data_IF_603461843587
#
_entry.id   IF_603461843587
#
_cell.length_a   1.000
_cell.length_b   1.000
_cell.length_c   1.000
_cell.angle_alpha   90.00
_cell.angle_beta   90.00
_cell.angle_gamma   90.00
#
_symmetry.space_group_name_H-M   'P 1'
#
loop_
_entity.id
_entity.type
_entity.pdbx_description
1 polymer ?
#
# COMPACT_ATOMS: atom_id res chain seq x y z
N UNK A 1 18.75 10.83 8.39
CA UNK A 1 17.36 11.31 7.16
C UNK A 1 17.61 10.34 6.66
N UNK A 2 18.75 9.69 5.70
CA UNK A 2 18.83 9.23 4.22
C UNK A 2 18.08 8.22 3.92
N UNK A 3 18.16 7.20 5.22
CA UNK A 3 17.97 5.65 5.71
C UNK A 3 16.25 5.79 5.73
N UNK A 4 15.42 7.41 6.61
CA UNK A 4 14.24 7.10 6.68
C UNK A 4 13.71 7.28 4.99
N UNK A 5 14.05 7.93 4.34
CA UNK A 5 13.83 8.47 2.83
C UNK A 5 13.32 7.07 2.23
N UNK A 6 14.41 6.33 2.18
CA UNK A 6 14.87 5.17 1.42
C UNK A 6 13.71 3.82 1.79
N UNK A 7 13.30 3.81 3.52
CA UNK A 7 12.58 3.16 3.70
C UNK A 7 11.15 3.46 3.31
N UNK A 8 11.04 4.53 3.02
CA UNK A 8 9.39 4.62 2.44
C UNK A 8 9.48 4.82 0.86
N UNK A 9 10.43 5.17 0.27
CA UNK A 9 10.63 4.53 -1.18
C UNK A 9 10.27 2.88 -1.37
N UNK A 10 10.75 2.36 -0.71
CA UNK A 10 10.61 0.76 -0.57
C UNK A 10 9.22 0.49 -0.42
N UNK A 11 8.77 1.08 0.26
CA UNK A 11 7.08 1.10 1.08
C UNK A 11 6.59 1.36 -0.13
N UNK A 12 6.62 2.46 -0.70
CA UNK A 12 5.81 2.59 -2.00
C UNK A 12 6.16 1.86 -3.53
N UNK A 13 7.24 1.31 -3.77
CA UNK A 13 7.67 0.39 -4.42
C UNK A 13 6.65 -1.00 -4.09
N UNK A 14 7.05 -1.30 -2.72
CA UNK A 14 5.86 -2.48 -2.39
C UNK A 14 4.05 -2.92 -2.91
N UNK A 15 4.18 -1.33 -2.19
CA UNK A 15 2.24 -0.76 -2.25
C UNK A 15 1.94 -0.96 -4.05
N UNK A 16 2.77 -0.35 -4.50
CA UNK A 16 2.86 -0.43 -6.32
C UNK A 16 3.09 -1.80 -6.42
N UNK A 17 3.79 -2.70 -6.09
CA UNK A 17 4.05 -4.03 -6.40
C UNK A 17 2.67 -5.26 -6.35
N UNK A 18 1.78 -4.66 -4.68
CA UNK A 18 0.84 -5.32 -4.50
C UNK A 18 -0.40 -4.75 -5.10
N UNK A 19 -0.43 -3.35 -5.37
CA UNK A 19 -1.58 -2.97 -6.66
C UNK A 19 -1.34 -3.33 -8.07
N UNK A 20 -0.05 -3.43 -8.22
CA UNK A 20 0.06 -4.54 -9.84
C UNK A 20 -0.39 -5.76 -9.60
N UNK A 21 -0.01 -7.01 -8.32
CA UNK A 21 -0.79 -8.30 -8.27
C UNK A 21 -2.23 -8.01 -8.31
N UNK A 22 -2.68 -7.01 -7.29
CA UNK A 22 -3.84 -6.76 -7.49
C UNK A 22 -4.89 -6.93 -9.17
N UNK A 23 -4.46 -5.84 -9.84
CA UNK A 23 -4.77 -5.90 -10.88
C UNK A 23 -4.31 -6.89 -12.14
N UNK A 24 -3.75 -8.41 -11.39
CA UNK A 24 -2.75 -9.19 -12.24
C UNK A 24 -4.46 -10.11 -11.71
N UNK A 25 -4.54 -10.40 -10.64
CA UNK A 25 -5.52 -11.68 -10.30
C UNK A 25 -7.01 -10.47 -10.19
N UNK A 26 -7.50 -9.76 -10.51
CA UNK A 26 -8.68 -9.13 -11.02
C UNK A 26 -8.70 -8.73 -12.78
N UNK A 27 -7.75 -9.15 -13.53
CA UNK A 27 -7.86 -8.89 -14.97
C UNK A 27 -8.88 -9.42 -15.65
N UNK A 28 -9.50 -10.67 -15.38
CA UNK A 28 -10.55 -10.61 -15.78
C UNK A 28 -12.15 -10.39 -15.90
N UNK A 29 -12.14 -9.72 -14.41
CA UNK A 29 -13.21 -8.48 -14.10
C UNK A 29 -12.93 -7.29 -14.71
N UNK A 30 -11.81 -7.07 -14.82
CA UNK A 30 -11.64 -5.28 -15.30
C UNK A 30 -11.53 -5.92 -17.07
N UNK A 31 -11.42 -6.50 -17.68
CA UNK A 31 -12.25 -7.35 -18.75
C UNK A 31 -13.15 -6.74 -19.27
N UNK A 32 -13.82 -7.91 -18.34
CA UNK A 32 -15.22 -8.09 -18.30
C UNK A 32 -16.00 -6.94 -18.34
N UNK A 33 -15.96 -6.07 -17.58
CA UNK A 33 -16.01 -4.35 -16.75
C UNK A 33 -15.97 -3.56 -17.87
N UNK A 34 -14.88 -3.56 -18.63
CA UNK A 34 -14.40 -2.59 -19.72
C UNK A 34 -15.53 -3.10 -21.24
N UNK A 35 -15.74 -4.67 -21.25
CA UNK A 35 -16.55 -5.24 -22.64
C UNK A 35 -17.73 -4.18 -22.46
N UNK A 36 -18.44 -4.44 -21.44
CA UNK A 36 -19.91 -4.14 -20.53
C UNK A 36 -20.39 -2.31 -21.12
N UNK A 37 -18.82 -1.80 -20.71
CA UNK A 37 -18.76 -0.52 -20.88
C UNK A 37 -18.96 0.18 -22.37
N UNK A 38 -18.54 -0.90 -23.16
CA UNK A 38 -18.16 -0.78 -24.91
C UNK A 38 -17.56 -0.18 -25.29
N UNK A 39 -16.17 -0.56 -24.12
CA UNK A 39 -14.71 0.41 -24.21
C UNK A 39 -14.39 -0.91 -24.90
N UNK A 40 -13.35 -0.25 -26.09
CA UNK A 40 -12.37 -0.61 -27.60
C UNK A 40 -11.05 -0.87 -26.54
N UNK A 41 -11.02 -2.04 -27.00
CA UNK A 41 -9.33 -2.39 -26.11
C UNK A 41 -8.23 -1.39 -26.98
N UNK A 42 -8.30 -1.52 -28.09
CA UNK A 42 -7.77 0.08 -28.85
C UNK A 42 -7.54 1.17 -27.91
N UNK A 43 -8.83 1.13 -27.72
CA UNK A 43 -8.97 3.16 -26.96
C UNK A 43 -8.62 2.55 -25.52
N UNK A 44 -8.33 2.00 -25.02
CA UNK A 44 -8.01 1.63 -23.89
C UNK A 44 -6.29 1.84 -23.90
N UNK A 45 -5.41 1.23 -24.56
CA UNK A 45 -4.14 1.21 -25.66
C UNK A 45 -3.61 2.59 -25.52
N UNK A 46 -4.50 3.40 -26.40
CA UNK A 46 -4.14 4.85 -26.95
C UNK A 46 -4.20 5.92 -25.91
N UNK A 47 -5.54 5.39 -25.07
CA UNK A 47 -5.45 6.08 -23.50
C UNK A 47 -4.17 5.78 -22.29
N UNK A 48 -3.69 4.68 -22.92
CA UNK A 48 -2.12 4.53 -21.58
C UNK A 48 -1.22 5.12 -22.30
N UNK A 49 -1.47 4.88 -23.84
CA UNK A 49 -0.10 5.72 -24.43
C UNK A 49 -0.23 6.95 -24.39
N UNK A 50 -1.45 7.81 -24.31
CA UNK A 50 -1.28 8.95 -24.37
C UNK A 50 -1.37 9.55 -22.23
N UNK A 51 -1.90 8.75 -21.99
CA UNK A 51 -1.38 8.98 -20.32
C UNK A 51 0.55 9.14 -19.94
N UNK A 52 0.97 7.94 -20.68
CA UNK A 52 2.42 7.67 -20.72
C UNK A 52 2.80 9.05 -21.22
N UNK A 53 2.86 9.42 -22.55
CA UNK A 53 3.50 10.65 -23.31
C UNK A 53 3.30 12.03 -22.27
N UNK A 54 1.49 11.91 -21.58
CA UNK A 54 1.37 13.09 -21.29
C UNK A 54 2.28 13.25 -19.48
N UNK A 55 2.48 12.25 -19.25
CA UNK A 55 3.33 12.03 -17.58
C UNK A 55 4.84 12.14 -17.96
N UNK A 56 4.71 12.03 -19.09
CA UNK A 56 7.17 11.71 -19.47
C UNK A 56 6.53 13.51 -19.69
N UNK A 57 6.05 13.90 -21.17
CA UNK A 57 6.37 15.74 -20.81
C UNK A 57 6.06 15.88 -19.56
N UNK A 58 5.25 15.99 -18.80
CA UNK A 58 4.95 16.51 -17.35
C UNK A 58 6.31 16.47 -16.41
N UNK A 59 7.21 15.51 -16.77
CA UNK A 59 8.22 15.31 -16.20
C UNK A 59 9.35 15.99 -16.85
N UNK A 60 9.18 15.96 -17.66
CA UNK A 60 10.19 16.96 -18.45
C UNK A 60 9.69 18.34 -18.28
N UNK A 61 8.90 18.82 -18.55
CA UNK A 61 8.58 20.44 -18.05
C UNK A 61 8.87 20.87 -16.45
N UNK A 62 8.51 19.45 -15.36
CA UNK A 62 8.73 20.15 -14.18
C UNK A 62 10.22 20.22 -14.22
N UNK A 63 11.57 19.47 -15.19
CA UNK A 63 12.86 19.37 -14.54
C UNK A 63 13.22 20.34 -15.14
N UNK A 64 12.22 21.16 -15.89
CA UNK A 64 12.73 22.76 -16.60
C UNK A 64 11.91 23.66 -15.72
N UNK A 65 10.80 23.54 -14.37
CA UNK A 65 10.34 24.59 -13.97
C UNK A 65 11.43 24.94 -12.82
N UNK A 66 11.68 26.02 -11.95
CA UNK A 66 11.94 26.42 -11.22
C UNK A 66 11.03 26.81 -9.93
N UNK A 67 9.67 26.30 -10.28
CA UNK A 67 8.92 26.21 -8.78
C UNK A 67 9.20 25.44 -7.76
N UNK A 68 8.68 25.63 -6.73
CA UNK A 68 9.17 24.99 -5.32
C UNK A 68 8.24 23.48 -5.64
N UNK A 69 7.16 23.72 -5.90
CA UNK A 69 5.96 22.04 -6.59
C UNK A 69 7.22 21.44 -7.33
N UNK A 70 7.23 22.09 -8.52
CA UNK A 70 8.14 21.00 -9.22
C UNK A 70 9.60 20.50 -8.58
N UNK A 71 10.68 21.09 -7.93
CA UNK A 71 11.35 20.87 -7.45
C UNK A 71 10.69 19.79 -6.51
N UNK A 72 10.07 19.82 -5.32
CA UNK A 72 9.31 18.94 -4.60
C UNK A 72 9.10 17.02 -5.46
N UNK A 73 8.75 17.22 -6.72
CA UNK A 73 8.08 15.99 -7.60
C UNK A 73 9.39 15.59 -8.03
N UNK A 74 10.43 16.46 -8.61
CA UNK A 74 11.49 15.50 -9.18
C UNK A 74 12.25 15.13 -7.80
N UNK A 75 12.80 15.83 -6.54
CA UNK A 75 13.06 15.11 -5.71
C UNK A 75 12.59 14.02 -5.17
N UNK A 76 11.23 13.58 -5.22
CA UNK A 76 10.54 12.53 -5.31
C UNK A 76 11.25 11.31 -5.96
N UNK A 77 10.73 11.59 -7.43
CA UNK A 77 11.28 10.43 -8.31
C UNK A 77 13.06 10.86 -8.29
N UNK A 78 13.66 11.66 -8.01
CA UNK A 78 15.06 11.75 -7.67
C UNK A 78 15.46 10.21 -6.61
N UNK A 79 14.49 11.02 -5.25
CA UNK A 79 14.55 9.47 -4.17
C UNK A 79 13.83 8.43 -4.66
N UNK A 80 12.91 8.28 -5.19
CA UNK A 80 12.89 6.67 -5.60
C UNK A 80 13.96 6.06 -6.32
N UNK A 81 14.73 6.40 -7.42
CA UNK A 81 15.99 6.50 -8.56
C UNK A 81 17.25 5.93 -7.18
N UNK A 82 17.28 7.00 -6.33
CA UNK A 82 18.21 6.62 -5.30
C UNK A 82 18.10 5.60 -4.02
N UNK A 83 17.03 5.45 -3.72
CA UNK A 83 16.19 4.24 -2.69
C UNK A 83 16.89 2.91 -3.84
N UNK A 84 16.26 2.51 -4.82
CA UNK A 84 16.88 1.70 -5.88
C UNK A 84 17.92 1.23 -5.32
N UNK A 85 19.11 2.02 -6.02
CA UNK A 85 20.53 2.34 -5.96
C UNK A 85 21.30 2.22 -4.78
N UNK A 86 20.54 2.67 -3.58
CA UNK A 86 20.74 2.42 -2.37
C UNK A 86 20.78 1.18 -1.83
N UNK A 87 19.56 0.13 -2.21
CA UNK A 87 18.82 -1.11 -2.23
C UNK A 87 20.21 -2.38 -2.40
N UNK A 88 20.30 -1.79 -3.84
CA UNK A 88 21.35 -2.71 -4.99
C UNK A 88 22.88 -2.79 -4.03
N UNK A 89 23.35 -1.54 -3.83
CA UNK A 89 24.47 -0.98 -2.85
C UNK A 89 24.93 -1.79 -1.77
N UNK A 90 23.72 -2.10 -0.86
CA UNK A 90 23.91 -2.77 0.32
C UNK A 90 24.38 -3.72 0.49
N UNK A 91 25.21 -3.67 1.68
CA UNK A 91 26.06 -5.13 2.02
C UNK A 91 25.30 -6.46 1.84
N UNK A 92 23.77 -6.24 2.55
CA UNK A 92 23.32 -6.57 3.16
C UNK A 92 21.62 -7.20 2.20
N UNK A 93 21.95 -6.96 1.46
CA UNK A 93 20.81 -6.43 0.25
C UNK A 93 19.57 -8.02 0.16
N UNK A 94 20.00 -8.99 0.29
CA UNK A 94 19.42 -9.75 0.67
C UNK A 94 18.48 -10.30 1.48
N UNK A 95 18.96 -10.04 2.73
CA UNK A 95 18.46 -10.10 4.16
C UNK A 95 17.03 -8.77 3.98
N UNK A 96 18.02 -7.67 3.87
CA UNK A 96 16.98 -6.78 3.49
C UNK A 96 15.50 -6.90 2.70
N UNK A 97 15.89 -7.36 1.37
CA UNK A 97 14.80 -7.38 0.32
C UNK A 97 14.01 -8.71 1.13
N UNK A 98 14.27 -9.77 1.47
CA UNK A 98 13.83 -10.99 2.80
C UNK A 98 12.90 -10.33 3.47
N UNK A 99 13.35 -9.48 4.67
CA UNK A 99 12.49 -8.67 5.63
C UNK A 99 11.70 -7.83 5.00
N UNK A 100 11.73 -7.49 3.85
CA UNK A 100 10.54 -6.20 3.09
C UNK A 100 9.40 -7.06 3.28
N UNK A 101 9.66 -8.22 2.08
CA UNK A 101 8.86 -8.99 1.42
C UNK A 101 8.04 -10.25 2.68
N UNK A 102 8.71 -10.05 3.91
CA UNK A 102 8.35 -10.71 5.25
C UNK A 102 7.17 -10.14 5.61
N UNK A 103 7.44 -8.83 6.09
CA UNK A 103 6.92 -7.42 6.69
C UNK A 103 5.48 -7.49 5.70
N UNK A 104 5.53 -7.11 4.52
CA UNK A 104 4.00 -7.00 3.41
C UNK A 104 3.56 -8.55 3.56
N UNK A 105 3.73 -9.56 3.44
CA UNK A 105 3.38 -10.94 3.13
C UNK A 105 2.56 -10.81 4.65
N UNK A 106 3.80 -10.79 6.27
CA UNK A 106 2.40 -10.69 7.36
C UNK A 106 1.45 -9.47 7.58
N UNK A 107 1.72 -8.90 6.82
CA UNK A 107 0.14 -7.20 6.83
C UNK A 107 -1.02 -8.26 5.56
N UNK A 108 -0.70 -8.54 4.59
CA UNK A 108 -1.55 -9.74 4.09
C UNK A 108 -2.11 -10.71 4.46
N UNK A 109 -1.74 -10.82 4.97
CA UNK A 109 -1.71 -12.38 5.95
C UNK A 109 -2.33 -12.13 7.62
N UNK A 110 -2.38 -11.11 7.64
CA UNK A 110 -3.30 -10.36 9.27
C UNK A 110 -4.36 -9.81 8.62
N UNK A 111 -4.23 -9.27 8.03
CA UNK A 111 -5.78 -9.22 6.75
C UNK A 111 -6.20 -10.35 6.61
N UNK A 112 -6.17 -10.92 6.15
CA UNK A 112 -6.41 -12.63 5.39
C UNK A 112 -6.87 -13.41 6.58
N UNK A 113 -6.36 -13.37 8.40
CA UNK A 113 -6.96 -14.42 9.40
C UNK A 113 -7.96 -13.49 9.91
N UNK A 114 -8.52 -11.94 10.02
CA UNK A 114 -9.38 -11.03 10.09
C UNK A 114 -10.82 -11.27 9.64
N UNK A 115 -10.64 -12.21 8.76
CA UNK A 115 -12.29 -13.04 7.74
C UNK A 115 -12.68 -13.68 8.65
N UNK A 116 -11.95 -14.68 9.67
CA UNK A 116 -12.24 -15.65 10.59
C UNK A 116 -13.24 -15.10 11.40
N UNK A 117 -13.14 -13.45 11.94
CA UNK A 117 -13.54 -12.96 13.75
C UNK A 117 -15.31 -12.59 13.00
N UNK A 118 -15.71 -12.80 11.59
CA UNK A 118 -16.71 -12.35 11.45
C UNK A 118 -17.17 -13.22 10.54
N UNK A 119 -19.17 -13.73 11.30
CA UNK A 119 -19.45 -15.10 10.32
C UNK A 119 -19.18 -14.85 9.02
N UNK A 120 -20.28 -13.62 8.21
CA UNK A 120 -20.50 -12.77 7.34
C UNK A 120 -19.07 -12.97 6.49
N UNK A 121 -17.86 -12.25 6.65
CA UNK A 121 -16.38 -12.34 6.31
C UNK A 121 -15.87 -13.50 6.07
N UNK A 122 -16.53 -14.69 6.94
CA UNK A 122 -15.56 -15.82 6.50
C UNK A 122 -15.39 -16.62 4.76
N UNK A 123 -16.23 -16.24 4.12
CA UNK A 123 -16.84 -16.14 2.53
C UNK A 123 -15.97 -15.76 1.73
N UNK A 124 -15.51 -14.03 2.55
CA UNK A 124 -14.66 -13.47 1.20
C UNK A 124 -13.58 -14.09 0.47
N UNK A 125 -13.61 -13.90 -1.03
CA UNK A 125 -12.19 -14.07 -1.66
C UNK A 125 -11.19 -13.18 -1.54
N UNK A 126 -10.35 -13.75 -1.79
CA UNK A 126 -9.22 -13.41 -1.36
C UNK A 126 -8.95 -11.84 -2.13
N UNK A 127 -9.43 -11.35 -3.62
CA UNK A 127 -9.26 -10.22 -4.04
C UNK A 127 -10.18 -9.47 -3.22
N UNK A 128 -11.32 -9.70 -2.63
CA UNK A 128 -11.47 -8.87 -2.06
C UNK A 128 -11.04 -8.10 -0.32
N UNK A 129 -10.51 -9.07 -0.05
CA UNK A 129 -9.79 -9.02 1.22
C UNK A 129 -7.84 -8.57 0.53
N UNK A 130 -7.67 -8.84 -0.57
CA UNK A 130 -6.52 -7.74 -1.02
C UNK A 130 -6.76 -6.41 -1.55
N UNK A 131 -7.93 -5.87 -2.26
CA UNK A 131 -8.40 -4.60 -2.34
C UNK A 131 -8.73 -3.76 -1.00
N UNK A 132 -9.45 -4.80 -0.09
CA UNK A 132 -9.43 -4.31 1.43
C UNK A 132 -8.46 -3.67 2.06
N UNK A 133 -7.66 -4.68 1.90
CA UNK A 133 -5.85 -4.17 2.25
C UNK A 133 -5.18 -3.15 1.62
N UNK A 134 -5.33 -3.03 0.24
CA UNK A 134 -4.90 -2.01 -0.32
C UNK A 134 -5.32 -0.58 0.07
N UNK A 135 -6.98 -0.67 -0.18
CA UNK A 135 -7.53 0.70 -0.04
C UNK A 135 -6.93 1.20 1.72
N UNK A 136 -6.95 0.21 2.74
CA UNK A 136 -6.75 0.27 4.18
C UNK A 136 -5.08 1.02 4.08
N UNK A 137 -3.90 0.92 3.20
CA UNK A 137 -2.97 0.92 3.20
C UNK A 137 -2.85 2.62 3.08
N UNK A 138 -3.13 2.66 1.13
CA UNK A 138 -3.30 3.89 1.21
C UNK A 138 -4.42 4.83 2.20
N UNK A 139 -5.05 4.56 2.60
CA UNK A 139 -5.47 5.34 3.77
C UNK A 139 -4.82 5.68 4.85
N UNK A 140 -4.22 4.38 5.40
CA UNK A 140 -2.80 5.14 6.73
C UNK A 140 -2.24 5.80 6.18
N UNK A 141 -1.79 5.71 4.79
CA UNK A 141 -0.62 6.30 4.39
C UNK A 141 -0.90 8.18 4.06
N UNK A 142 -1.93 7.98 3.83
CA UNK A 142 -2.76 9.72 3.11
C UNK A 142 -3.17 10.67 4.23
N UNK A 143 -3.59 9.96 5.66
CA UNK A 143 -3.64 10.16 6.72
C UNK A 143 -2.76 9.98 7.91
N UNK A 144 -3.03 10.75 9.80
CA UNK A 144 -2.38 10.75 10.49
C UNK A 144 -3.09 9.54 11.54
N UNK A 145 -2.46 8.33 10.40
CA UNK A 145 -3.02 7.12 11.49
C UNK A 145 -4.34 6.28 11.15
N UNK A 146 -4.85 6.64 10.49
CA UNK A 146 -6.18 6.65 9.91
C UNK A 146 -7.54 6.14 10.82
N UNK A 147 -7.15 6.74 11.24
CA UNK A 147 -8.70 6.75 12.60
C UNK A 147 -10.15 7.19 11.98
N UNK A 148 -11.24 6.33 12.09
CA UNK A 148 -12.20 6.10 11.53
C UNK A 148 -12.19 5.99 9.70
N UNK A 149 -11.04 6.61 9.32
CA UNK A 149 -11.38 6.80 7.81
C UNK A 149 -10.73 5.82 7.42
N UNK A 150 -9.96 5.14 8.34
CA UNK A 150 -9.95 3.23 7.75
C UNK A 150 -10.80 2.36 8.14
N UNK A 151 -11.23 2.14 8.41
CA UNK A 151 -12.77 1.41 8.88
C UNK A 151 -13.74 1.74 7.99
N UNK A 152 -13.76 2.78 8.00
CA UNK A 152 -14.99 3.58 6.50
C UNK A 152 -14.47 3.31 4.95
N UNK A 153 -13.31 3.60 4.85
CA UNK A 153 -12.91 3.07 3.57
C UNK A 153 -12.70 1.08 3.29
N UNK A 154 -11.93 0.54 4.46
CA UNK A 154 -12.32 -0.84 4.30
C UNK A 154 -13.62 -1.48 3.84
N UNK A 155 -14.56 -0.67 5.05
CA UNK A 155 -15.58 -0.88 4.68
C UNK A 155 -16.58 -0.77 3.50
N UNK A 156 -16.15 0.50 2.97
CA UNK A 156 -17.20 0.36 1.15
C UNK A 156 -16.34 -0.70 0.42
N UNK A 157 -15.18 -1.44 0.51
CA UNK A 157 -14.92 -2.36 -0.30
C UNK A 157 -15.73 -3.94 0.36
N UNK A 158 -15.94 -3.71 1.35
CA UNK A 158 -16.39 -4.98 1.58
C UNK A 158 -17.92 -4.86 1.26
N UNK A 159 -18.66 -4.17 1.66
CA UNK A 159 -20.30 -3.53 1.15
C UNK A 159 -20.10 -4.08 -0.41
N UNK A 160 -19.09 -3.74 -1.22
CA UNK A 160 -18.85 -4.01 -3.11
C UNK A 160 -19.29 -5.28 -3.17
N UNK A 161 -18.56 -6.18 -2.38
CA UNK A 161 -18.29 -7.84 -2.74
C UNK A 161 -20.11 -8.49 -1.65
N UNK A 162 -20.81 -7.51 -0.98
CA UNK A 162 -22.03 -8.12 -0.30
C UNK A 162 -22.01 -8.13 0.98
N UNK A 163 -21.11 -7.81 1.64
CA UNK A 163 -20.72 -7.95 3.19
C UNK A 163 -21.89 -6.65 3.54
N UNK A 164 -22.39 -6.90 4.70
CA UNK A 164 -23.58 -6.13 5.32
C UNK A 164 -22.69 -4.94 6.23
N UNK A 165 -23.40 -3.47 5.74
CA UNK A 165 -22.44 -2.28 6.14
C UNK A 165 -21.85 -2.32 8.10
N UNK A 166 -22.55 -3.09 8.97
CA UNK A 166 -21.86 -3.17 9.77
C UNK A 166 -20.97 -4.71 9.97
N UNK A 167 -21.19 -5.53 9.78
CA UNK A 167 -19.68 -6.40 9.34
C UNK A 167 -19.33 -5.64 8.92
N UNK A 168 -19.07 -5.02 7.94
CA UNK A 168 -17.92 -4.23 6.96
C UNK A 168 -17.07 -3.65 7.65
N UNK A 169 -18.04 -2.18 8.63
CA UNK A 169 -17.43 -1.83 9.65
C UNK A 169 -16.47 -1.77 10.73
N UNK A 170 -17.33 -3.29 10.77
CA UNK A 170 -16.77 -3.95 12.51
C UNK A 170 -15.53 -4.57 11.80
N UNK A 171 -15.16 -5.20 10.90
CA UNK A 171 -14.35 -5.53 10.36
C UNK A 171 -13.07 -4.65 9.82
N UNK A 172 -13.45 -3.09 9.60
CA UNK A 172 -12.17 -2.18 9.84
C UNK A 172 -11.78 -1.73 10.98
N UNK A 173 -13.24 -1.83 11.91
CA UNK A 173 -12.32 -1.75 13.53
C UNK A 173 -11.82 -2.55 13.77
N UNK A 174 -11.84 -3.83 13.76
CA UNK A 174 -11.48 -5.03 14.13
C UNK A 174 -9.51 -4.55 13.78
N UNK A 175 -9.33 -5.11 12.41
CA UNK A 175 -8.59 -4.14 12.02
C UNK A 175 -7.61 -3.83 12.31
N UNK A 176 -8.01 -2.02 12.59
CA UNK A 176 -7.70 -1.17 13.16
C UNK A 176 -7.30 -1.01 14.03
N UNK A 177 -7.69 -1.29 15.14
CA UNK A 177 -7.38 -1.74 16.36
C UNK A 177 -6.81 -2.46 17.05
N UNK A 178 -6.69 -3.99 16.57
CA UNK A 178 -5.77 -4.84 16.79
C UNK A 178 -4.41 -4.38 16.20
N UNK A 179 -4.06 -3.52 14.76
CA UNK A 179 -2.88 -3.20 14.46
C UNK A 179 -2.40 -2.08 15.31
N UNK A 180 -2.96 -1.32 15.95
CA UNK A 180 -2.83 -0.19 16.89
C UNK A 180 -2.31 -0.77 17.81
N UNK A 181 -3.14 -1.68 18.53
CA UNK A 181 -2.81 -2.36 19.95
C UNK A 181 -1.29 -3.20 20.21
N UNK A 182 -1.48 -3.90 18.76
CA UNK A 182 0.10 -4.55 18.24
C UNK A 182 1.23 -3.13 18.34
N UNK A 183 0.99 -2.16 17.79
CA UNK A 183 2.35 -1.17 17.21
C UNK A 183 2.07 -0.58 18.97
N UNK A 184 1.11 0.14 19.73
CA UNK A 184 1.60 0.43 21.01
C UNK A 184 2.16 -0.36 22.02
N UNK A 185 1.85 -1.99 22.29
CA UNK A 185 2.24 -2.91 22.86
C UNK A 185 3.86 -3.38 22.30
N UNK A 186 3.85 -3.63 21.50
CA UNK A 186 5.69 -3.97 21.28
C UNK A 186 6.69 -3.13 21.00
N UNK A 187 6.26 -1.38 20.72
CA UNK A 187 6.54 -0.22 20.59
C UNK A 187 6.80 -0.06 21.72
N UNK A 188 5.64 -0.01 22.68
CA UNK A 188 6.11 0.78 23.87
C UNK A 188 7.11 -0.57 24.94
N UNK A 189 7.04 -1.70 24.72
CA UNK A 189 7.98 -2.54 25.06
C UNK A 189 9.37 -2.44 24.60
N UNK A 190 9.01 -2.59 23.23
CA UNK A 190 11.16 -1.87 22.77
C UNK A 190 11.15 -1.11 23.29
N UNK A 191 10.38 0.05 24.18
CA UNK A 191 11.37 1.99 24.13
C UNK A 191 11.92 0.98 25.95
N UNK A 192 10.92 0.37 26.18
CA UNK A 192 11.33 0.25 28.03
C UNK A 192 13.52 -1.07 27.61
N UNK A 193 12.82 -1.98 27.16
CA UNK A 193 13.74 -3.02 26.80
C UNK A 193 15.20 -2.64 26.50
N UNK A 194 14.88 -1.79 24.99
CA UNK A 194 16.32 -0.70 24.36
C UNK A 194 17.52 -0.42 25.34
N UNK A 195 16.82 0.08 26.22
CA UNK A 195 18.03 1.03 27.26
C UNK A 195 18.79 0.36 28.09
N UNK A 196 17.75 -0.85 28.57
CA UNK A 196 18.55 -1.84 29.18
C UNK A 196 19.19 -3.12 28.51
N UNK A 197 19.07 -2.77 27.04
CA UNK A 197 19.84 -3.89 26.55
C UNK A 197 21.52 -2.97 26.06
N UNK A 198 21.32 -1.90 25.77
CA UNK A 198 22.59 -1.01 24.94
C UNK A 198 23.13 -0.43 26.60
N UNK A 199 22.90 -0.95 27.78
CA UNK A 199 23.72 0.14 28.88
C UNK A 199 24.97 -0.93 28.98
N UNK A 200 25.08 -1.67 28.03
CA UNK A 200 26.47 -2.56 27.86
C UNK A 200 27.52 -2.00 27.04
N UNK A 201 27.36 -0.46 26.48
CA UNK A 201 29.02 -0.31 25.30
C UNK A 201 29.09 1.29 25.80
#
# INVERSE_FOLDING_TARGET
FGTIIAERMVDLMMLLLVVGIALLIQFDFIMLFLKEQSFNPTTLVIVILLVGLGLWVLVKQLKRSQSVIAKKIIGLIEGLTEGVLTLVKMPKKWAYIFHTFLIWGLYIFMFYIVKWALPETVNLPFEALLIGFLVGAITISATNGGIGIYPFSVSLVLISYGISKESSLAFGWIMWTAQTIMVLFFGGLSFLVLPLLNRKK
#
